data_IF_655033067699
#
_entry.id   IF_655033067699
#
_cell.length_a   1.000
_cell.length_b   1.000
_cell.length_c   1.000
_cell.angle_alpha   90.00
_cell.angle_beta   90.00
_cell.angle_gamma   90.00
#
_symmetry.space_group_name_H-M   'P 1'
#
loop_
_entity.id
_entity.type
_entity.pdbx_description
1 polymer ?
#
# COMPACT_ATOMS: atom_id res chain seq x y z
N UNK A 1 0.24 -38.16 2.42
CA UNK A 1 -0.96 -37.70 2.97
C UNK A 1 -0.82 -36.51 2.62
N UNK A 2 -1.49 -36.12 1.63
CA UNK A 2 -1.44 -34.21 1.68
C UNK A 2 -2.64 -33.63 2.41
N UNK A 3 -2.15 -32.89 3.70
CA UNK A 3 -3.13 -32.59 4.72
C UNK A 3 -3.92 -30.95 3.69
N UNK A 4 -4.80 -31.06 4.08
CA UNK A 4 -6.17 -30.14 3.38
C UNK A 4 -5.92 -29.26 4.05
N UNK A 5 -6.19 -28.05 4.13
CA UNK A 5 -5.56 -26.80 4.31
C UNK A 5 -7.08 -25.66 4.86
N UNK A 6 -7.80 -25.94 5.83
CA UNK A 6 -9.18 -25.41 5.95
C UNK A 6 -8.63 -23.88 6.09
N UNK A 7 -9.21 -23.29 5.26
CA UNK A 7 -9.12 -21.48 5.33
C UNK A 7 -10.55 -20.94 6.33
N UNK A 8 -10.42 -20.08 6.62
CA UNK A 8 -11.45 -19.20 7.14
C UNK A 8 -11.44 -18.23 6.65
N UNK A 9 -12.25 -17.66 6.50
CA UNK A 9 -12.99 -16.48 5.83
C UNK A 9 -12.33 -15.28 6.97
N UNK A 10 -11.19 -14.32 5.97
CA UNK A 10 -10.88 -13.36 6.92
C UNK A 10 -11.86 -12.27 7.64
N UNK A 11 -13.05 -12.33 7.34
CA UNK A 11 -14.15 -11.81 7.95
C UNK A 11 -14.46 -12.31 9.48
N UNK A 12 -14.55 -13.21 8.99
CA UNK A 12 -14.79 -13.93 10.58
C UNK A 12 -13.83 -14.06 11.54
N UNK A 13 -11.92 -14.22 11.06
CA UNK A 13 -11.13 -13.84 11.61
C UNK A 13 -11.11 -12.48 12.49
N UNK A 14 -11.27 -11.58 11.95
CA UNK A 14 -11.47 -9.99 12.18
C UNK A 14 -12.53 -9.88 13.23
N UNK A 15 -14.17 -10.64 13.24
CA UNK A 15 -14.65 -10.49 14.21
C UNK A 15 -14.07 -10.93 15.82
N UNK A 16 -14.87 -9.98 16.92
CA UNK A 16 -14.30 -10.39 18.29
C UNK A 16 -14.09 -11.22 18.87
N UNK A 17 -13.40 -11.95 19.80
CA UNK A 17 -13.18 -12.90 20.25
C UNK A 17 -14.71 -13.04 21.39
N UNK A 18 -15.54 -11.99 22.16
CA UNK A 18 -16.65 -12.71 22.32
C UNK A 18 -17.41 -12.84 21.17
N UNK A 19 -17.41 -12.60 20.14
CA UNK A 19 -18.31 -13.41 19.13
C UNK A 19 -17.83 -14.40 18.63
N UNK A 20 -17.23 -15.30 19.17
CA UNK A 20 -16.05 -16.22 17.84
C UNK A 20 -15.10 -16.67 17.15
N UNK A 21 -14.40 -14.65 16.89
CA UNK A 21 -13.21 -14.49 15.96
C UNK A 21 -12.15 -14.27 16.66
N UNK A 22 -10.84 -13.92 16.36
CA UNK A 22 -10.01 -13.88 16.89
C UNK A 22 -9.28 -12.05 17.47
N UNK A 23 -10.35 -11.30 16.80
CA UNK A 23 -10.34 -9.91 17.28
C UNK A 23 -9.20 -9.07 16.10
N UNK A 24 -8.81 -9.82 15.28
CA UNK A 24 -7.71 -8.87 14.30
C UNK A 24 -8.77 -7.73 13.78
N UNK A 25 -7.33 -6.87 13.30
CA UNK A 25 -8.16 -5.68 12.76
C UNK A 25 -7.95 -5.93 11.31
N UNK A 26 -9.18 -5.29 10.15
CA UNK A 26 -9.46 -5.31 9.16
C UNK A 26 -8.21 -4.79 8.28
N UNK A 27 -7.62 -5.64 7.17
CA UNK A 27 -5.95 -5.56 6.87
C UNK A 27 -6.94 -3.96 5.52
N UNK A 28 -7.67 -4.33 5.32
CA UNK A 28 -8.22 -3.12 4.09
C UNK A 28 -8.46 -1.86 4.93
N UNK A 29 -8.72 -1.81 6.15
CA UNK A 29 -9.01 -0.72 6.84
C UNK A 29 -7.47 0.12 7.38
N UNK A 30 -6.66 -1.15 7.70
CA UNK A 30 -5.67 -0.56 8.01
C UNK A 30 -4.54 -0.14 6.95
N UNK A 31 -4.73 -0.51 5.81
CA UNK A 31 -3.70 -0.44 4.67
C UNK A 31 -4.39 0.95 4.26
N UNK A 32 -6.09 0.68 3.97
CA UNK A 32 -6.18 2.74 3.65
C UNK A 32 -5.71 3.54 4.17
N UNK A 33 -5.48 3.30 6.24
CA UNK A 33 -5.11 4.37 7.04
C UNK A 33 -3.55 4.32 6.20
N UNK A 34 -2.70 3.43 6.33
CA UNK A 34 -1.48 3.67 6.13
C UNK A 34 -0.93 4.33 5.24
N UNK A 35 -1.89 3.96 4.19
CA UNK A 35 -1.88 4.72 2.49
C UNK A 35 -1.75 6.51 2.76
N UNK A 36 -2.79 6.49 3.66
CA UNK A 36 -3.17 8.35 3.68
C UNK A 36 -2.01 8.92 4.63
N UNK A 37 -1.41 7.98 5.50
CA UNK A 37 -0.19 7.98 6.22
C UNK A 37 1.15 8.91 5.17
N UNK A 38 1.00 7.85 4.66
CA UNK A 38 2.28 8.09 3.60
C UNK A 38 2.20 8.88 2.62
N UNK A 39 0.75 9.52 2.17
CA UNK A 39 0.65 10.57 1.55
C UNK A 39 0.64 11.58 2.60
N UNK A 40 0.59 11.46 3.67
CA UNK A 40 0.41 12.78 4.10
C UNK A 40 2.19 13.01 4.49
N UNK A 41 2.71 12.18 4.18
CA UNK A 41 4.15 12.32 5.04
C UNK A 41 5.15 12.81 3.53
N UNK A 42 4.53 12.31 2.29
CA UNK A 42 4.81 13.08 0.80
C UNK A 42 4.31 14.25 0.85
N UNK A 43 3.45 14.52 1.06
CA UNK A 43 2.84 15.90 1.01
C UNK A 43 3.89 16.91 2.37
N UNK A 44 3.89 16.62 3.22
CA UNK A 44 4.55 17.87 4.54
C UNK A 44 6.13 17.81 4.28
N UNK A 45 6.66 16.82 3.95
CA UNK A 45 8.42 16.65 4.18
C UNK A 45 8.70 16.46 2.63
N UNK A 46 9.54 17.80 2.62
CA UNK A 46 9.76 18.88 1.08
C UNK A 46 11.40 18.13 0.92
N UNK A 47 12.45 17.64 1.71
CA UNK A 47 13.72 17.25 1.45
C UNK A 47 13.69 16.06 0.95
N UNK A 48 12.87 14.86 1.38
CA UNK A 48 13.26 13.66 2.13
C UNK A 48 14.27 12.74 0.55
N UNK A 49 14.81 12.44 0.51
CA UNK A 49 15.21 11.88 -0.36
C UNK A 49 14.38 10.73 -1.51
N UNK A 50 13.86 9.68 -0.56
CA UNK A 50 12.88 8.84 -1.03
C UNK A 50 11.60 9.64 -1.70
N UNK A 51 11.45 10.96 -1.28
CA UNK A 51 10.56 11.60 -2.05
C UNK A 51 10.76 12.39 -3.92
N UNK A 52 12.35 12.80 -3.89
CA UNK A 52 13.12 13.03 -4.89
C UNK A 52 12.95 11.84 -5.82
N UNK A 53 13.40 10.45 -5.43
CA UNK A 53 13.54 9.22 -6.20
C UNK A 53 11.97 8.77 -6.79
N UNK A 54 10.84 8.95 -6.03
CA UNK A 54 9.47 9.19 -6.46
C UNK A 54 9.43 9.89 -7.56
N UNK A 55 9.35 10.87 -7.37
CA UNK A 55 9.11 12.75 -8.10
C UNK A 55 9.92 12.18 -9.48
N UNK A 56 11.38 11.53 -9.33
CA UNK A 56 12.03 11.49 -11.15
C UNK A 56 11.75 10.26 -11.35
N UNK A 57 10.98 9.31 -10.95
CA UNK A 57 10.40 7.69 -11.02
C UNK A 57 9.06 7.71 -11.65
N UNK A 58 8.20 8.89 -11.19
CA UNK A 58 6.97 8.66 -11.84
C UNK A 58 6.47 10.28 -12.47
N UNK A 59 7.50 11.17 -12.58
CA UNK A 59 7.06 12.15 -12.84
C UNK A 59 6.11 13.22 -11.41
N UNK A 60 5.77 14.42 -11.90
CA UNK A 60 4.82 15.46 -11.04
C UNK A 60 4.72 16.37 -11.61
N UNK A 61 3.00 16.15 -11.60
CA UNK A 61 2.29 17.17 -12.45
C UNK A 61 1.46 17.81 -11.41
N UNK A 62 0.81 19.16 -11.50
CA UNK A 62 0.09 20.78 -10.61
C UNK A 62 1.03 20.84 -9.96
N UNK A 63 0.21 21.42 -8.65
CA UNK A 63 1.14 21.76 -6.98
C UNK A 63 2.48 20.87 -6.78
N UNK A 64 2.39 19.52 -7.01
CA UNK A 64 3.44 18.70 -6.44
C UNK A 64 2.76 17.72 -6.03
N UNK A 65 1.65 17.69 -6.07
CA UNK A 65 0.66 16.42 -5.31
C UNK A 65 0.66 15.47 -6.07
N UNK A 66 0.70 14.99 -7.40
CA UNK A 66 -0.11 14.88 -8.26
C UNK A 66 1.15 13.88 -9.04
N UNK A 67 1.16 12.23 -9.51
CA UNK A 67 2.47 12.26 -10.24
C UNK A 67 1.87 12.45 -11.74
N UNK A 68 3.18 12.50 -12.46
CA UNK A 68 2.66 12.63 -13.98
C UNK A 68 1.46 11.69 -15.20
N UNK A 69 0.69 12.60 -16.02
CA UNK A 69 -0.19 11.49 -16.11
C UNK A 69 1.06 10.60 -17.15
N UNK A 70 0.81 9.35 -17.12
CA UNK A 70 1.64 8.52 -18.38
C UNK A 70 1.10 8.42 -19.50
N UNK A 71 1.98 8.85 -20.34
CA UNK A 71 1.66 8.86 -22.02
C UNK A 71 1.77 7.22 -22.55
N UNK A 72 1.92 6.33 -21.59
CA UNK A 72 1.81 4.61 -21.59
C UNK A 72 3.07 4.47 -20.53
N UNK A 73 3.09 2.80 -20.77
CA UNK A 73 3.92 2.32 -19.57
C UNK A 73 5.54 2.05 -20.17
N UNK A 74 6.14 3.15 -19.65
CA UNK A 74 7.50 3.14 -19.57
C UNK A 74 8.52 3.27 -18.24
N UNK A 75 8.31 1.51 -17.86
CA UNK A 75 9.28 1.89 -16.99
C UNK A 75 9.89 -0.13 -17.07
N UNK A 76 11.00 -0.40 -16.97
CA UNK A 76 12.09 -1.21 -16.83
C UNK A 76 11.73 -1.82 -15.39
N UNK A 77 10.81 -2.75 -14.98
CA UNK A 77 11.25 -3.00 -13.93
C UNK A 77 12.30 -3.42 -12.55
N UNK A 78 12.62 -2.42 -12.20
CA UNK A 78 13.90 -2.69 -11.35
C UNK A 78 13.83 -4.28 -10.09
N UNK A 79 12.86 -5.15 -10.13
CA UNK A 79 12.79 -6.35 -9.36
C UNK A 79 12.22 -7.59 -10.41
N UNK A 80 12.83 -7.20 -11.79
CA UNK A 80 13.00 -8.41 -12.91
C UNK A 80 14.09 -9.28 -13.01
N UNK A 81 15.25 -9.15 -11.87
CA UNK A 81 16.35 -9.79 -11.79
C UNK A 81 16.82 -10.18 -9.91
N UNK A 82 15.14 -10.26 -9.23
CA UNK A 82 15.58 -10.58 -7.56
C UNK A 82 14.37 -11.30 -7.99
#
# INVERSE_FOLDING_TARGET
>A
MEGKFHLVKWEVVCTDKEKGGLGLRKLVILNKALLGKWIWRYACDKENLWKQVIKVKYGQDGLGWRPKKDNGAVGVGVWKEI
#
